data_IF_612310552735
#
_entry.id   IF_612310552735
#
_cell.length_a   1.000
_cell.length_b   1.000
_cell.length_c   1.000
_cell.angle_alpha   90.00
_cell.angle_beta   90.00
_cell.angle_gamma   90.00
#
_symmetry.space_group_name_H-M   'P 1'
#
loop_
_entity.id
_entity.type
_entity.pdbx_description
1 polymer ?
#
# COMPACT_ATOMS: atom_id res chain seq x y z
N UNK A 1 3.02 34.25 -25.53
CA UNK A 1 3.98 34.20 -23.98
C UNK A 1 3.14 32.61 -23.52
N UNK A 2 2.38 31.85 -23.59
CA UNK A 2 1.66 31.06 -23.02
C UNK A 2 1.85 29.63 -22.99
N UNK A 3 3.06 29.15 -23.77
CA UNK A 3 2.75 27.68 -24.18
C UNK A 3 3.64 27.54 -22.95
N UNK A 4 4.81 27.73 -23.64
CA UNK A 4 6.47 27.62 -22.51
C UNK A 4 6.17 27.46 -21.36
N UNK A 5 5.63 28.40 -20.26
CA UNK A 5 5.07 28.57 -19.16
C UNK A 5 4.38 27.26 -18.60
N UNK A 6 3.58 26.88 -19.29
CA UNK A 6 2.39 25.73 -19.06
C UNK A 6 3.34 24.21 -18.50
N UNK A 7 4.11 24.60 -20.05
CA UNK A 7 4.89 22.75 -19.55
C UNK A 7 6.26 22.96 -18.86
N UNK A 8 6.61 23.73 -17.85
CA UNK A 8 7.75 24.46 -17.56
C UNK A 8 6.96 23.72 -15.89
N UNK A 9 6.22 24.39 -15.84
CA UNK A 9 4.99 24.25 -14.27
C UNK A 9 4.53 23.18 -14.47
N UNK A 10 3.95 22.00 -15.52
CA UNK A 10 3.80 20.68 -15.09
C UNK A 10 4.88 19.57 -15.07
N UNK A 11 6.06 20.32 -15.61
CA UNK A 11 7.18 19.54 -15.66
C UNK A 11 7.96 19.45 -14.32
N UNK A 12 7.96 20.95 -13.51
CA UNK A 12 8.15 20.83 -12.32
C UNK A 12 7.44 20.26 -11.22
N UNK A 13 5.96 20.11 -11.46
CA UNK A 13 4.65 19.82 -10.30
C UNK A 13 4.94 17.72 -10.76
N UNK A 14 5.35 17.55 -12.15
CA UNK A 14 6.04 16.31 -12.02
C UNK A 14 7.10 15.91 -11.05
N UNK A 15 8.08 16.71 -11.45
CA UNK A 15 9.60 16.63 -10.64
C UNK A 15 9.23 16.44 -8.46
N UNK A 16 8.50 17.68 -8.39
CA UNK A 16 7.82 17.33 -7.13
C UNK A 16 6.95 16.33 -6.55
N UNK A 17 6.29 15.67 -7.43
CA UNK A 17 5.54 14.11 -7.47
C UNK A 17 6.33 13.25 -7.93
N UNK A 18 6.84 13.46 -8.21
CA UNK A 18 8.26 12.25 -8.35
C UNK A 18 9.18 12.09 -7.33
N UNK A 19 9.71 13.01 -6.83
CA UNK A 19 10.68 13.37 -5.03
C UNK A 19 9.42 12.95 -4.31
N UNK A 20 8.46 13.25 -4.25
CA UNK A 20 7.70 13.01 -3.25
C UNK A 20 7.49 11.61 -3.08
N UNK A 21 7.09 10.82 -4.18
CA UNK A 21 6.93 9.37 -4.59
C UNK A 21 8.07 8.34 -4.57
N UNK A 22 9.55 9.33 -4.75
CA UNK A 22 10.95 8.63 -5.06
C UNK A 22 11.31 8.71 -3.03
N UNK A 23 11.14 9.53 -2.68
CA UNK A 23 11.43 9.75 -1.25
C UNK A 23 10.22 8.57 0.10
N UNK A 24 9.55 8.00 -0.78
CA UNK A 24 8.60 7.40 0.50
C UNK A 24 9.73 6.04 1.01
N UNK A 25 10.93 6.27 1.24
CA UNK A 25 11.79 5.51 2.65
C UNK A 25 10.99 5.81 3.84
N UNK A 26 9.87 5.15 4.03
CA UNK A 26 9.71 5.11 5.79
C UNK A 26 10.79 4.75 6.56
N UNK A 27 11.15 5.87 7.08
CA UNK A 27 11.88 6.03 8.17
C UNK A 27 10.61 6.01 9.14
N UNK A 28 10.68 4.73 10.05
CA UNK A 28 9.31 4.76 10.64
C UNK A 28 9.64 5.76 11.91
N UNK A 29 10.29 6.16 12.23
CA UNK A 29 10.42 7.16 13.80
C UNK A 29 10.36 8.13 12.93
N UNK A 30 10.09 8.66 11.86
CA UNK A 30 9.45 9.92 11.56
C UNK A 30 7.98 10.64 12.12
N UNK A 31 7.16 9.61 11.99
CA UNK A 31 5.83 9.68 11.92
C UNK A 31 5.10 9.44 13.46
N UNK A 32 6.13 9.91 14.26
CA UNK A 32 4.87 9.44 15.69
C UNK A 32 5.40 11.26 16.57
N UNK A 33 6.27 12.01 16.23
CA UNK A 33 6.47 13.57 16.73
C UNK A 33 5.56 14.81 16.32
N UNK A 34 4.78 14.30 15.33
CA UNK A 34 3.65 15.55 15.16
C UNK A 34 2.68 15.90 15.58
N UNK A 35 2.22 14.84 16.20
CA UNK A 35 0.64 14.89 17.17
C UNK A 35 0.38 15.76 18.41
N UNK A 36 1.46 16.31 19.02
CA UNK A 36 1.58 16.83 20.34
C UNK A 36 2.41 18.26 20.59
N UNK A 37 1.87 19.13 19.94
CA UNK A 37 2.15 20.74 20.31
C UNK A 37 1.51 21.38 20.38
N UNK A 38 -0.30 21.14 20.91
CA UNK A 38 -1.09 22.45 21.39
C UNK A 38 -1.54 22.36 22.96
N UNK A 39 -0.72 22.63 23.71
CA UNK A 39 -1.36 22.96 24.90
C UNK A 39 -1.80 21.92 26.23
N UNK A 40 -1.57 21.67 27.42
CA UNK A 40 -1.38 22.96 28.59
C UNK A 40 -0.85 22.16 30.02
N UNK A 41 0.20 22.63 30.70
CA UNK A 41 0.24 22.69 31.57
C UNK A 41 0.20 21.47 32.70
N UNK A 42 1.35 21.36 33.27
CA UNK A 42 1.54 20.53 34.76
C UNK A 42 0.03 18.87 34.99
N UNK A 43 1.07 17.70 34.98
CA UNK A 43 0.95 16.90 36.00
C UNK A 43 2.12 16.42 36.25
N UNK A 44 2.78 16.40 37.51
CA UNK A 44 3.97 15.28 37.64
C UNK A 44 3.69 14.10 38.25
N UNK A 45 4.58 12.83 37.44
CA UNK A 45 3.79 11.64 37.41
C UNK A 45 4.70 10.49 36.80
N UNK A 46 5.88 10.96 36.73
CA UNK A 46 6.67 9.66 35.72
C UNK A 46 6.92 8.80 36.55
N UNK A 47 5.95 7.28 36.14
CA UNK A 47 6.33 6.15 36.69
C UNK A 47 6.57 5.80 34.82
N UNK A 48 7.74 5.50 35.56
CA UNK A 48 8.76 4.29 34.40
C UNK A 48 7.98 3.04 34.81
N UNK A 49 7.02 2.40 33.71
CA UNK A 49 6.24 1.35 33.23
C UNK A 49 7.65 0.44 32.95
N UNK A 50 8.32 -0.08 33.84
CA UNK A 50 8.84 -1.87 33.53
C UNK A 50 7.92 -2.34 32.42
N UNK A 51 7.51 -2.69 31.93
CA UNK A 51 7.02 -3.28 30.97
C UNK A 51 7.91 -4.89 30.93
N UNK A 52 7.27 -5.51 32.17
CA UNK A 52 8.14 -7.00 32.00
C UNK A 52 7.37 -8.19 30.70
N UNK A 53 8.27 -8.69 30.01
CA UNK A 53 7.77 -9.15 29.08
C UNK A 53 7.59 -10.64 29.71
N UNK A 54 5.85 -10.88 30.26
CA UNK A 54 5.38 -11.88 30.19
C UNK A 54 4.88 -12.95 29.09
N UNK A 55 5.89 -14.10 28.55
CA UNK A 55 5.33 -15.09 27.61
C UNK A 55 3.53 -15.04 27.87
N UNK A 56 2.65 -14.24 27.24
CA UNK A 56 1.41 -14.67 27.04
C UNK A 56 1.32 -15.78 25.62
N UNK A 57 0.67 -16.56 26.28
CA UNK A 57 0.19 -17.64 25.01
C UNK A 57 -0.95 -17.04 24.52
N UNK A 58 -0.34 -16.13 23.04
CA UNK A 58 -1.30 -15.89 22.08
C UNK A 58 -2.18 -17.51 21.50
N UNK A 59 -3.37 -17.82 22.31
CA UNK A 59 -3.97 -18.70 21.40
C UNK A 59 -4.63 -17.85 20.19
N UNK A 60 -3.78 -18.39 19.15
CA UNK A 60 -4.21 -18.61 17.55
C UNK A 60 -5.88 -18.40 17.74
N UNK A 61 -6.66 -17.96 17.73
CA UNK A 61 -8.13 -17.52 17.10
C UNK A 61 -7.76 -17.22 15.69
N UNK A 62 -7.60 -17.95 14.95
CA UNK A 62 -7.41 -18.06 13.39
C UNK A 62 -9.09 -18.44 12.89
N UNK A 63 -9.24 -16.96 12.93
CA UNK A 63 -11.07 -17.04 12.34
C UNK A 63 -10.94 -17.98 10.67
N UNK A 64 -10.75 -19.26 11.01
CA UNK A 64 -11.09 -20.16 9.77
C UNK A 64 -12.46 -19.48 9.21
N UNK A 65 -12.49 -18.91 7.89
CA UNK A 65 -13.91 -18.90 7.48
C UNK A 65 -13.88 -20.54 7.14
N UNK A 66 -15.01 -21.16 8.03
CA UNK A 66 -15.38 -22.68 7.52
C UNK A 66 -16.40 -22.25 6.30
N UNK A 67 -15.09 -22.99 5.66
CA UNK A 67 -15.56 -23.70 3.96
C UNK A 67 -16.05 -24.97 4.37
N UNK A 68 -16.82 -25.15 4.70
CA UNK A 68 -17.62 -26.74 4.97
C UNK A 68 -18.17 -27.21 3.97
N UNK A 69 -16.59 -27.59 3.17
CA UNK A 69 -16.73 -28.94 2.16
C UNK A 69 -16.97 -29.95 3.69
N UNK A 70 -18.32 -30.36 3.37
CA UNK A 70 -18.32 -31.64 4.14
C UNK A 70 -17.54 -32.90 3.65
N UNK A 71 -16.43 -32.45 4.63
CA UNK A 71 -14.92 -33.65 5.35
C UNK A 71 -15.97 -35.12 5.93
N UNK A 72 -16.43 -35.57 4.75
CA UNK A 72 -16.75 -37.39 5.61
C UNK A 72 -15.77 -37.39 5.55
N UNK A 73 -15.84 -37.17 7.60
CA UNK A 73 -15.32 -38.11 9.28
C UNK A 73 -14.95 -39.53 8.73
N UNK A 74 -14.14 -39.78 8.11
CA UNK A 74 -13.58 -41.78 8.07
C UNK A 74 -13.51 -41.52 9.26
N UNK A 75 -14.14 -43.00 9.45
CA UNK A 75 -14.37 -43.43 11.08
C UNK A 75 -13.22 -44.21 11.49
N UNK A 76 -11.52 -44.00 10.89
CA UNK A 76 -10.26 -44.13 11.52
C UNK A 76 -9.88 -43.08 12.76
N UNK A 77 -10.02 -42.26 13.05
CA UNK A 77 -9.93 -41.13 14.33
C UNK A 77 -9.98 -42.26 15.53
N UNK A 78 -10.20 -43.52 15.85
CA UNK A 78 -10.09 -44.05 17.47
C UNK A 78 -9.01 -44.75 17.64
N UNK A 79 -7.77 -44.77 16.89
CA UNK A 79 -6.25 -45.14 17.13
C UNK A 79 -5.40 -44.04 17.57
N UNK A 80 -5.32 -43.53 19.05
CA UNK A 80 -4.18 -42.65 19.57
C UNK A 80 -3.08 -42.73 19.38
N UNK A 81 -2.86 -42.16 18.42
CA UNK A 81 -1.33 -42.01 17.97
C UNK A 81 -1.38 -40.59 17.60
N UNK A 82 -0.60 -40.11 18.53
CA UNK A 82 0.34 -38.59 18.71
C UNK A 82 1.10 -38.00 18.13
N UNK A 83 1.04 -38.57 16.96
CA UNK A 83 2.03 -38.52 15.58
C UNK A 83 2.07 -37.59 14.84
N UNK A 84 2.30 -36.50 14.13
CA UNK A 84 2.79 -35.98 13.27
C UNK A 84 1.80 -35.10 12.51
N UNK A 85 1.56 -33.47 13.18
CA UNK A 85 1.34 -33.11 12.28
C UNK A 85 1.89 -32.75 11.01
N UNK A 86 0.91 -32.90 9.75
CA UNK A 86 1.32 -32.96 8.66
C UNK A 86 2.15 -31.57 8.13
N UNK A 87 4.19 -31.97 7.91
CA UNK A 87 4.32 -30.71 7.62
C UNK A 87 4.44 -30.46 6.06
N UNK A 88 3.45 -29.60 6.14
CA UNK A 88 3.13 -28.49 5.22
C UNK A 88 4.39 -27.91 4.55
N UNK A 89 4.80 -28.18 3.34
CA UNK A 89 6.25 -27.70 2.51
C UNK A 89 6.26 -25.94 3.01
N UNK A 90 7.26 -25.46 3.09
CA UNK A 90 7.47 -24.29 3.56
C UNK A 90 7.32 -23.98 1.99
N UNK A 91 6.33 -22.72 1.87
CA UNK A 91 6.05 -21.78 0.82
C UNK A 91 4.85 -22.27 -0.31
N UNK A 92 4.31 -23.10 0.34
CA UNK A 92 3.00 -23.87 0.50
C UNK A 92 2.03 -23.44 0.87
N UNK A 93 0.51 -22.71 0.59
CA UNK A 93 -1.04 -23.07 1.27
C UNK A 93 -1.24 -24.25 1.39
N UNK A 94 -1.88 -24.07 2.38
CA UNK A 94 -2.53 -25.20 3.22
C UNK A 94 -3.29 -25.83 2.09
N UNK A 95 -4.23 -25.34 1.23
CA UNK A 95 -5.11 -25.27 -0.12
C UNK A 95 -4.36 -25.99 -1.10
N UNK A 96 -3.23 -25.57 -1.06
CA UNK A 96 -2.56 -25.96 -3.24
C UNK A 96 -1.69 -27.07 -2.01
N UNK A 97 -1.61 -27.52 -0.71
CA UNK A 97 -0.84 -28.94 -0.34
C UNK A 97 -1.86 -29.99 -0.06
N UNK A 98 -2.82 -29.07 0.44
CA UNK A 98 -4.45 -30.49 -0.02
C UNK A 98 -4.88 -30.75 -1.23
N UNK A 99 -5.26 -30.40 -2.28
CA UNK A 99 -5.18 -29.95 -3.34
C UNK A 99 -4.55 -31.02 -4.37
N UNK A 100 -2.92 -30.80 -4.08
CA UNK A 100 -2.07 -31.57 -4.70
C UNK A 100 -2.08 -33.30 -3.86
N UNK A 101 -2.14 -33.45 -2.90
CA UNK A 101 -1.81 -34.62 -1.97
C UNK A 101 -3.51 -35.80 -2.39
N UNK A 102 -4.47 -34.67 -2.52
CA UNK A 102 -5.52 -34.92 -2.84
C UNK A 102 -5.63 -35.86 -4.36
N UNK A 103 -5.09 -34.86 -5.49
CA UNK A 103 -4.80 -35.54 -6.53
C UNK A 103 -3.81 -36.62 -6.95
N UNK A 104 -2.91 -37.14 -5.38
CA UNK A 104 -2.28 -38.28 -5.56
C UNK A 104 -2.92 -39.45 -4.97
N UNK A 105 -3.85 -38.73 -4.50
CA UNK A 105 -4.33 -40.07 -3.54
C UNK A 105 -5.72 -40.44 -4.54
N UNK A 106 -6.38 -39.76 -5.77
CA UNK A 106 -7.51 -40.14 -6.64
C UNK A 106 -7.01 -40.37 -8.13
N UNK A 107 -7.72 -41.67 -8.88
CA UNK A 107 -7.47 -41.46 -10.12
C UNK A 107 -7.32 -39.89 -10.54
N UNK A 108 -7.30 -39.77 -11.99
CA UNK A 108 -7.12 -38.85 -12.73
C UNK A 108 -9.48 -38.24 -13.27
N UNK A 109 -9.97 -39.75 -13.48
CA UNK A 109 -10.91 -39.81 -13.67
C UNK A 109 -12.35 -39.33 -12.09
N UNK A 110 -11.29 -40.00 -11.34
CA UNK A 110 -11.78 -39.16 -9.79
C UNK A 110 -12.18 -37.85 -9.85
N UNK A 111 -10.46 -37.51 -9.52
CA UNK A 111 -10.04 -36.20 -9.77
C UNK A 111 -11.07 -35.15 -10.88
N UNK A 112 -11.33 -35.27 -11.78
CA UNK A 112 -11.95 -34.71 -13.06
C UNK A 112 -13.42 -34.91 -12.33
N UNK A 113 -13.87 -35.19 -12.40
CA UNK A 113 -15.40 -35.78 -11.54
C UNK A 113 -15.46 -34.74 -10.48
N UNK A 114 -14.63 -34.64 -9.34
CA UNK A 114 -14.68 -34.01 -8.15
C UNK A 114 -14.58 -32.41 -8.62
N UNK A 115 -13.50 -32.38 -9.74
CA UNK A 115 -13.30 -30.73 -9.98
C UNK A 115 -14.70 -30.03 -10.75
N UNK A 116 -15.30 -31.42 -11.80
CA UNK A 116 -16.52 -31.20 -11.88
C UNK A 116 -17.96 -30.65 -11.63
N UNK A 117 -18.16 -31.70 -10.26
CA UNK A 117 -19.09 -31.19 -8.68
C UNK A 117 -18.62 -29.58 -8.73
N UNK A 118 -17.59 -29.65 -8.12
CA UNK A 118 -16.88 -28.02 -8.04
C UNK A 118 -17.58 -26.99 -9.05
N UNK A 119 -17.54 -27.42 -10.24
CA UNK A 119 -18.13 -26.13 -11.42
C UNK A 119 -19.03 -26.26 -11.40
N UNK A 120 -20.28 -27.25 -11.35
CA UNK A 120 -21.49 -27.48 -10.93
C UNK A 120 -21.41 -26.77 -9.84
N UNK A 121 -21.36 -26.82 -8.73
CA UNK A 121 -22.05 -26.26 -7.72
C UNK A 121 -21.17 -24.55 -7.48
N UNK A 122 -20.43 -24.39 -8.19
CA UNK A 122 -20.58 -22.95 -8.30
C UNK A 122 -21.13 -21.94 -9.48
N UNK A 123 -21.51 -23.28 -10.81
CA UNK A 123 -22.28 -22.41 -11.46
C UNK A 123 -24.16 -22.67 -11.45
N UNK A 124 -24.04 -23.68 -10.72
CA UNK A 124 -25.66 -23.29 -9.86
C UNK A 124 -26.13 -22.50 -8.61
N UNK A 125 -24.78 -21.91 -8.75
CA UNK A 125 -25.60 -20.44 -7.76
C UNK A 125 -25.34 -19.14 -9.15
N UNK A 126 -26.47 -19.03 -8.76
CA UNK A 126 -27.25 -17.76 -10.01
C UNK A 126 -25.79 -16.60 -9.37
N UNK A 127 -25.91 -15.43 -10.46
CA UNK A 127 -25.45 -14.59 -10.80
C UNK A 127 -25.56 -13.60 -9.23
N UNK A 128 -26.95 -13.56 -8.74
CA UNK A 128 -27.60 -12.73 -8.09
C UNK A 128 -27.22 -13.12 -6.61
N UNK A 129 -27.19 -14.49 -6.12
CA UNK A 129 -26.50 -15.69 -5.07
C UNK A 129 -25.01 -14.98 -4.66
N UNK A 130 -24.64 -14.59 -5.46
CA UNK A 130 -22.82 -14.30 -5.73
C UNK A 130 -22.70 -13.41 -5.09
N UNK A 131 -23.66 -12.17 -6.07
CA UNK A 131 -23.76 -11.16 -5.63
C UNK A 131 -24.14 -10.79 -4.05
N UNK A 132 -25.05 -11.24 -3.99
CA UNK A 132 -25.96 -11.13 -2.63
C UNK A 132 -25.00 -11.64 -1.38
N UNK A 133 -23.83 -12.75 -1.91
CA UNK A 133 -22.85 -13.11 -0.74
C UNK A 133 -21.84 -12.26 -0.72
N UNK A 134 -21.62 -11.56 -1.84
CA UNK A 134 -20.53 -10.33 -1.77
C UNK A 134 -20.16 -9.19 -0.96
N UNK A 135 -21.90 -9.00 -1.57
CA UNK A 135 -22.58 -7.87 -0.48
C UNK A 135 -22.72 -8.07 1.22
N UNK A 136 -23.11 -9.50 1.48
CA UNK A 136 -23.07 -9.47 2.51
C UNK A 136 -21.52 -9.54 3.06
N UNK A 137 -20.66 -10.46 2.40
CA UNK A 137 -19.03 -10.06 3.22
C UNK A 137 -18.49 -8.51 2.89
N UNK A 138 -19.00 -7.49 2.26
CA UNK A 138 -18.76 -6.40 2.25
C UNK A 138 -19.10 -5.68 3.24
N UNK A 139 -20.28 -5.76 3.55
CA UNK A 139 -21.04 -5.23 4.77
C UNK A 139 -20.45 -5.85 6.44
N UNK A 140 -20.21 -7.35 5.93
CA UNK A 140 -19.53 -7.89 7.21
C UNK A 140 -18.16 -7.08 7.81
N UNK A 141 -17.45 -6.89 6.59
CA UNK A 141 -16.44 -6.08 7.10
C UNK A 141 -16.10 -4.82 6.98
N UNK A 142 -17.03 -4.22 6.95
CA UNK A 142 -17.61 -2.81 6.99
C UNK A 142 -17.55 -2.30 8.56
N UNK A 143 -18.85 -3.37 9.06
CA UNK A 143 -19.00 -3.35 10.26
C UNK A 143 -17.76 -3.72 11.21
N UNK A 144 -17.25 -5.16 10.64
CA UNK A 144 -16.19 -5.60 11.73
C UNK A 144 -14.68 -4.19 11.85
N UNK A 145 -15.20 -3.18 10.44
CA UNK A 145 -13.28 -1.91 10.52
C UNK A 145 -14.59 -0.83 11.13
N UNK A 146 -15.51 -1.08 11.37
CA UNK A 146 -16.38 0.22 12.19
C UNK A 146 -16.20 -0.55 13.65
N UNK A 147 -16.25 -1.35 14.16
CA UNK A 147 -16.01 -1.58 15.31
C UNK A 147 -14.41 -2.09 15.61
N UNK A 148 -13.40 -1.35 14.92
CA UNK A 148 -11.86 -1.94 15.54
C UNK A 148 -11.73 -0.69 16.42
N UNK A 149 -11.21 -1.42 17.18
CA UNK A 149 -10.37 -0.84 18.51
C UNK A 149 -9.17 0.26 17.79
N UNK A 150 -8.51 1.32 18.56
CA UNK A 150 -7.54 2.28 17.94
C UNK A 150 -6.50 1.13 17.77
N UNK A 151 -6.15 0.66 18.53
CA UNK A 151 -4.51 -0.51 18.81
C UNK A 151 -4.73 -1.53 17.41
N UNK A 152 -6.05 -1.95 17.29
CA UNK A 152 -6.13 -3.43 16.77
C UNK A 152 -6.05 -2.47 14.88
N UNK A 153 -6.99 -1.34 14.99
CA UNK A 153 -6.55 -0.19 13.52
C UNK A 153 -5.30 0.14 13.52
N UNK A 154 -4.42 0.76 14.69
CA UNK A 154 -3.26 0.64 14.27
C UNK A 154 -1.96 -0.64 13.82
N UNK A 155 -2.39 -1.67 14.51
CA UNK A 155 -2.03 -2.69 14.33
C UNK A 155 -2.07 -3.25 12.95
N UNK A 156 -3.57 -3.02 12.74
CA UNK A 156 -4.13 -3.41 10.91
C UNK A 156 -2.99 -2.84 9.67
N UNK A 157 -3.17 -1.51 10.50
CA UNK A 157 -1.92 -0.43 9.15
C UNK A 157 -1.02 -0.61 9.05
N UNK A 158 -0.30 -1.30 10.24
CA UNK A 158 1.26 -1.31 10.36
C UNK A 158 1.25 -2.90 9.74
N UNK A 159 0.50 -3.90 9.58
CA UNK A 159 0.85 -5.00 8.63
C UNK A 159 0.43 -4.72 7.65
N UNK A 160 -0.54 -4.03 7.02
CA UNK A 160 -0.65 -2.99 5.78
C UNK A 160 0.73 -2.64 5.14
N UNK A 161 1.09 -1.68 5.81
CA UNK A 161 2.18 -0.97 5.92
C UNK A 161 3.50 -1.64 5.46
N UNK A 162 3.75 -2.63 5.92
CA UNK A 162 5.11 -3.76 5.95
C UNK A 162 4.66 -4.23 4.65
N UNK A 163 3.35 -5.11 4.79
CA UNK A 163 3.18 -5.62 3.13
C UNK A 163 3.24 -5.33 2.26
N UNK A 164 3.16 -3.41 1.75
CA UNK A 164 3.14 -2.65 0.97
C UNK A 164 4.92 -2.22 0.96
N UNK A 165 5.55 -2.29 1.71
CA UNK A 165 7.24 -2.06 1.67
C UNK A 165 7.58 -3.16 1.00
N UNK A 166 7.61 -3.99 0.93
CA UNK A 166 7.91 -5.17 0.99
C UNK A 166 7.20 -5.73 -0.44
N UNK A 167 6.60 -5.03 -1.82
CA UNK A 167 6.04 -4.82 -2.59
C UNK A 167 6.72 -3.85 -3.19
N UNK A 168 7.15 -2.83 -2.81
CA UNK A 168 7.23 -1.21 -3.35
C UNK A 168 9.32 -1.60 -3.55
N UNK A 169 9.74 -2.71 -2.48
CA UNK A 169 11.09 -3.18 -2.95
C UNK A 169 11.42 -4.12 -4.63
N UNK A 170 10.15 -4.08 -5.04
CA UNK A 170 10.66 -4.73 -6.04
C UNK A 170 10.87 -3.78 -7.09
N UNK A 171 12.19 -3.77 -7.72
CA UNK A 171 12.38 -2.79 -9.28
C UNK A 171 12.13 -2.88 -10.37
N UNK A 172 11.73 -4.38 -10.06
CA UNK A 172 11.25 -4.88 -12.48
C UNK A 172 9.63 -4.04 -12.07
N UNK A 173 8.80 -4.13 -10.82
CA UNK A 173 7.56 -3.69 -11.07
C UNK A 173 7.55 -2.04 -10.48
N UNK A 174 8.58 -1.30 -10.52
CA UNK A 174 8.88 0.18 -10.53
C UNK A 174 8.52 1.18 -11.28
N UNK A 175 8.84 0.93 -12.45
CA UNK A 175 8.65 1.34 -13.72
C UNK A 175 7.30 1.97 -14.21
N UNK A 176 6.36 0.26 -13.94
CA UNK A 176 5.26 -0.05 -14.40
C UNK A 176 4.35 0.84 -12.98
N UNK A 177 4.15 0.87 -12.26
CA UNK A 177 3.93 1.50 -10.86
C UNK A 177 3.62 3.18 -11.03
N UNK A 178 5.10 3.48 -11.52
CA UNK A 178 5.93 5.02 -11.31
C UNK A 178 4.76 5.45 -13.22
N UNK A 179 4.46 4.61 -13.74
CA UNK A 179 4.12 5.19 -15.29
C UNK A 179 2.54 5.24 -14.95
N UNK A 180 1.96 4.11 -14.00
CA UNK A 180 0.55 4.11 -13.78
C UNK A 180 0.17 5.38 -12.91
N UNK A 181 0.95 5.13 -11.93
CA UNK A 181 0.57 7.06 -11.02
C UNK A 181 0.97 8.35 -11.91
N UNK A 182 1.82 8.33 -12.77
CA UNK A 182 1.91 9.55 -14.05
C UNK A 182 0.60 9.36 -14.68
N UNK A 183 0.06 8.49 -15.47
CA UNK A 183 -0.93 8.54 -16.26
C UNK A 183 -2.46 8.99 -15.08
N UNK A 184 -3.15 8.49 -13.95
CA UNK A 184 -3.51 8.80 -13.18
C UNK A 184 -3.42 10.24 -12.20
N UNK A 185 -2.18 11.08 -12.73
CA UNK A 185 -1.80 12.15 -11.97
C UNK A 185 -2.60 13.37 -13.02
N UNK A 186 -2.08 12.72 -14.20
CA UNK A 186 -2.19 13.32 -15.58
C UNK A 186 -4.11 13.64 -16.02
N UNK A 187 -4.24 13.05 -15.87
CA UNK A 187 -6.21 12.38 -16.00
C UNK A 187 -6.60 13.77 -14.80
N UNK A 188 -6.63 13.32 -13.63
CA UNK A 188 -6.60 14.13 -12.49
C UNK A 188 -6.49 15.70 -13.14
N UNK A 189 -5.25 15.59 -13.10
CA UNK A 189 -5.03 17.76 -13.55
C UNK A 189 -6.02 17.82 -15.01
N UNK A 190 -6.22 17.23 -15.87
CA UNK A 190 -7.10 17.49 -17.05
C UNK A 190 -8.29 17.64 -16.44
N UNK A 191 -8.64 16.99 -15.82
CA UNK A 191 -10.03 17.06 -15.11
C UNK A 191 -10.45 18.05 -14.03
N UNK A 192 -9.28 18.68 -13.85
CA UNK A 192 -9.29 19.47 -12.39
C UNK A 192 -9.80 20.73 -12.67
N UNK A 193 -11.15 21.39 -12.16
CA UNK A 193 -11.58 22.73 -12.04
C UNK A 193 -10.84 23.77 -12.32
N UNK A 194 -10.93 25.14 -12.50
CA UNK A 194 -10.18 26.06 -12.38
C UNK A 194 -10.00 26.76 -10.76
N UNK A 195 -10.81 26.40 -9.77
CA UNK A 195 -11.02 26.42 -8.29
C UNK A 195 -10.07 25.41 -7.98
N UNK A 196 -10.36 24.77 -7.92
CA UNK A 196 -9.03 23.07 -7.74
C UNK A 196 -7.70 23.57 -7.95
N UNK A 197 -7.61 23.86 -9.35
CA UNK A 197 -5.99 24.09 -9.82
C UNK A 197 -5.61 25.36 -9.22
N UNK A 198 -6.43 26.60 -8.45
CA UNK A 198 -6.01 27.86 -8.18
C UNK A 198 -5.43 27.03 -6.41
N UNK A 199 -6.13 26.63 -6.03
CA UNK A 199 -5.76 25.60 -4.50
C UNK A 199 -4.67 24.95 -4.72
N UNK A 200 -4.43 23.92 -5.97
CA UNK A 200 -3.29 23.27 -5.96
C UNK A 200 -1.84 24.38 -5.86
N UNK A 201 -2.14 25.20 -6.95
CA UNK A 201 -0.99 25.86 -7.18
C UNK A 201 -0.67 27.18 -5.93
N UNK A 202 -1.69 27.10 -5.40
CA UNK A 202 -1.17 28.22 -3.50
C UNK A 202 -0.86 26.94 -3.26
N UNK A 203 -0.83 25.98 -2.69
CA UNK A 203 -0.18 25.08 -1.88
C UNK A 203 1.16 24.77 -2.35
N UNK A 204 1.43 24.53 -3.39
CA UNK A 204 2.65 24.40 -3.99
C UNK A 204 3.75 25.66 -3.82
N UNK A 205 2.99 26.68 -3.87
CA UNK A 205 3.85 28.08 -3.46
C UNK A 205 4.36 28.05 -2.28
N UNK A 206 3.07 28.00 -1.53
CA UNK A 206 2.80 27.82 0.45
C UNK A 206 4.26 26.94 0.59
N UNK A 207 4.23 25.76 0.13
CA UNK A 207 5.25 24.44 0.08
C UNK A 207 6.85 25.18 -0.46
N UNK A 208 6.92 25.75 -1.27
CA UNK A 208 8.06 26.15 -2.26
C UNK A 208 8.46 27.38 -0.91
N UNK A 209 7.80 28.19 -0.23
CA UNK A 209 8.31 29.05 0.18
C UNK A 209 8.91 28.44 1.79
N UNK A 210 7.93 27.68 2.34
CA UNK A 210 8.48 27.09 3.68
C UNK A 210 9.67 26.89 3.41
N UNK A 211 9.89 25.72 2.36
CA UNK A 211 11.07 25.10 1.91
C UNK A 211 12.67 25.60 2.19
N UNK A 212 12.09 27.12 1.00
CA UNK A 212 13.09 27.85 0.92
C UNK A 212 13.59 28.99 2.22
N UNK A 213 12.33 29.18 3.09
CA UNK A 213 12.75 29.89 4.51
C UNK A 213 13.51 28.80 4.84
N UNK A 214 13.39 27.27 4.90
CA UNK A 214 14.19 26.42 5.98
C UNK A 214 15.32 26.22 5.47
N UNK A 215 15.97 26.63 4.08
CA UNK A 215 16.71 25.85 3.47
C UNK A 215 18.49 26.76 4.07
N UNK A 216 19.02 25.49 4.54
CA UNK A 216 20.23 26.15 4.64
C UNK A 216 21.50 27.01 4.01
N UNK A 217 22.52 27.39 4.43
CA UNK A 217 23.31 28.15 3.57
C UNK A 217 23.51 27.40 2.92
N UNK A 218 24.41 26.29 3.47
CA UNK A 218 25.23 25.41 1.80
C UNK A 218 23.92 24.97 0.63
N UNK A 219 22.67 24.47 1.15
CA UNK A 219 22.03 24.09 0.03
C UNK A 219 21.07 25.41 -0.89
N UNK A 220 21.18 26.75 -0.01
CA UNK A 220 21.14 28.14 -0.72
C UNK A 220 21.97 28.19 -2.18
N UNK A 221 23.39 28.04 -1.44
CA UNK A 221 24.16 28.09 -2.61
C UNK A 221 24.64 27.11 -3.42
N UNK A 222 23.99 26.06 -3.27
CA UNK A 222 24.40 25.22 -4.75
C UNK A 222 22.87 25.44 -5.13
N UNK A 223 21.94 25.89 -4.77
CA UNK A 223 20.47 26.44 -5.79
C UNK A 223 20.80 27.26 -6.59
N UNK A 224 21.36 28.36 -6.14
CA UNK A 224 21.84 29.51 -6.64
C UNK A 224 22.80 29.54 -7.76
N UNK A 225 23.96 28.20 -7.00
CA UNK A 225 24.86 27.99 -8.38
C UNK A 225 24.24 27.44 -9.71
N UNK A 226 23.09 26.50 -9.12
CA UNK A 226 22.64 25.80 -10.06
C UNK A 226 21.58 26.48 -10.89
N UNK A 227 20.88 27.42 -10.33
CA UNK A 227 20.33 28.53 -11.21
C UNK A 227 21.23 29.26 -11.83
N UNK A 228 22.44 29.94 -11.97
CA UNK A 228 23.08 30.72 -12.41
C UNK A 228 23.77 29.66 -13.59
N UNK A 229 23.87 28.48 -13.33
CA UNK A 229 24.57 27.72 -14.83
C UNK A 229 23.23 27.27 -15.31
N UNK A 230 22.14 27.23 -15.20
CA UNK A 230 20.92 27.42 -16.32
C UNK A 230 20.60 28.44 -17.08
N UNK A 231 20.66 29.62 -16.14
CA UNK A 231 20.66 30.86 -16.76
C UNK A 231 21.66 31.22 -17.90
N UNK A 232 22.93 30.97 -17.59
CA UNK A 232 24.02 30.84 -18.52
C UNK A 232 23.70 29.89 -19.62
N UNK A 233 23.21 28.68 -19.53
CA UNK A 233 22.76 27.59 -21.18
C UNK A 233 21.64 27.78 -21.59
N UNK A 234 20.53 29.13 -20.93
CA UNK A 234 19.96 29.59 -21.81
C UNK A 234 20.04 30.45 -22.34
N UNK A 235 20.71 31.70 -21.52
CA UNK A 235 21.57 32.53 -22.56
C UNK A 235 22.85 32.40 -23.94
N UNK A 236 23.43 31.08 -23.69
CA UNK A 236 23.62 30.69 -24.70
C UNK A 236 22.74 29.92 -26.04
N UNK A 237 22.19 29.23 -25.61
CA UNK A 237 20.47 28.85 -26.76
C UNK A 237 20.38 29.36 -27.43
N UNK A 238 20.03 30.95 -26.62
CA UNK A 238 18.97 32.32 -27.23
C UNK A 238 20.28 32.92 -28.16
N UNK A 239 21.14 32.85 -27.65
CA UNK A 239 22.62 33.45 -28.47
C UNK A 239 22.73 32.60 -29.72
N UNK A 240 22.47 31.12 -29.80
CA UNK A 240 22.65 30.74 -30.95
C UNK A 240 21.50 30.22 -31.85
N UNK A 241 20.63 30.79 -31.53
CA UNK A 241 19.26 30.45 -32.03
C UNK A 241 18.79 31.90 -32.88
N UNK A 242 19.74 33.28 -32.83
CA UNK A 242 20.07 34.46 -33.36
C UNK A 242 20.69 34.69 -34.19
N UNK A 243 21.93 33.78 -34.00
CA UNK A 243 22.98 33.60 -34.89
C UNK A 243 22.51 32.53 -36.22
N UNK A 244 21.63 32.22 -36.25
CA UNK A 244 20.96 31.18 -37.49
C UNK A 244 19.94 31.99 -37.99
N UNK A 245 18.76 33.04 -37.96
CA UNK A 245 18.73 34.08 -38.69
C UNK A 245 19.11 34.96 -38.94
#
# INVERSE_FOLDING_TARGET
MNSQIKTELLDEELAVFEASTSGISLKVEDFYESSNEQGEEANEGSMFLQIKSEQSECSEQSGEMDFNMGLCKTEDEEAGNGGRRSQIPSGMSKHVYYYQRMKEKLTPEQWEQRIQRQREKRHMLTPEAREERRSKAREQRKEKLASETEDERALRLAKLAARTARRMSDPEQKAQRQEYARKNYLKRVETETEEQKKIRVQRVIEFKKKRISNESPAERELRLFKKREENRRRAEKLKREKEKV
#
